data_IF_488208563974
#
_entry.id   IF_488208563974
#
_cell.length_a   1.000
_cell.length_b   1.000
_cell.length_c   1.000
_cell.angle_alpha   90.00
_cell.angle_beta   90.00
_cell.angle_gamma   90.00
#
_symmetry.space_group_name_H-M   'P 1'
#
loop_
_entity.id
_entity.type
_entity.pdbx_description
1 polymer ?
#
# COMPACT_ATOMS: atom_id res chain seq x y z
N UNK A 1 -20.11 -1.47 -6.39
CA UNK A 1 -19.13 -0.41 -5.83
C UNK A 1 -18.41 -0.85 -7.36
N UNK A 2 -17.82 0.08 -7.99
CA UNK A 2 -17.11 0.04 -9.29
C UNK A 2 -15.31 -0.38 -9.28
N UNK A 3 -14.93 -1.24 -9.83
CA UNK A 3 -13.92 -1.88 -9.36
C UNK A 3 -12.78 -0.83 -8.94
N UNK A 4 -13.10 0.45 -9.87
CA UNK A 4 -12.06 2.04 -9.29
C UNK A 4 -12.62 2.33 -7.76
N UNK A 5 -13.67 2.20 -6.86
CA UNK A 5 -13.96 2.17 -5.79
C UNK A 5 -13.40 1.09 -4.82
N UNK A 6 -13.14 0.02 -4.82
CA UNK A 6 -12.35 -0.95 -4.74
C UNK A 6 -10.33 -0.79 -4.35
N UNK A 7 -10.23 -0.64 -5.58
CA UNK A 7 -8.70 0.33 -5.94
C UNK A 7 -8.58 1.63 -4.93
N UNK A 8 -9.45 2.37 -5.01
CA UNK A 8 -9.11 3.59 -4.10
C UNK A 8 -8.97 3.40 -2.62
N UNK A 9 -9.94 2.13 -1.70
CA UNK A 9 -9.98 2.00 -0.66
C UNK A 9 -8.76 0.78 -0.42
N UNK A 10 -8.45 -0.03 -1.51
CA UNK A 10 -6.80 -0.42 -0.93
C UNK A 10 -5.88 0.77 -1.08
N UNK A 11 -5.86 1.43 -1.83
CA UNK A 11 -4.99 2.60 -1.83
C UNK A 11 -4.62 3.27 -0.55
N UNK A 12 -6.17 3.59 0.10
CA UNK A 12 -6.22 4.73 0.86
C UNK A 12 -5.81 3.57 2.27
N UNK A 13 -6.35 2.45 2.51
CA UNK A 13 -5.50 1.46 3.48
C UNK A 13 -3.97 1.50 3.56
N UNK A 14 -3.54 1.00 2.14
CA UNK A 14 -1.89 1.02 2.21
C UNK A 14 -1.31 2.53 2.90
N UNK A 15 -1.95 3.78 2.50
CA UNK A 15 -0.89 4.81 3.27
C UNK A 15 -1.23 5.05 4.85
N UNK A 16 -2.69 4.45 5.41
CA UNK A 16 -2.70 4.27 6.65
C UNK A 16 -1.99 3.49 7.48
N UNK A 17 -1.76 2.22 6.84
CA UNK A 17 -1.12 1.28 7.03
C UNK A 17 0.65 1.76 7.49
N UNK A 18 0.69 2.27 6.39
CA UNK A 18 2.44 2.67 6.04
C UNK A 18 2.53 4.20 6.76
N UNK A 19 1.86 5.08 7.32
CA UNK A 19 1.50 6.12 8.68
C UNK A 19 1.36 5.65 9.70
N UNK A 20 0.76 4.57 10.10
CA UNK A 20 0.37 4.26 11.48
C UNK A 20 1.00 3.21 11.87
N UNK A 21 1.54 1.94 11.36
CA UNK A 21 2.59 0.58 11.67
C UNK A 21 3.71 1.16 11.78
N UNK A 22 4.52 1.96 10.95
CA UNK A 22 5.67 1.71 10.71
C UNK A 22 6.83 2.91 10.74
N UNK A 23 5.40 3.90 11.22
CA UNK A 23 5.87 5.46 11.76
C UNK A 23 6.73 5.93 10.32
N UNK A 24 6.54 5.75 9.58
CA UNK A 24 7.04 6.34 7.85
C UNK A 24 7.42 7.75 8.48
N UNK A 25 6.64 8.53 8.62
CA UNK A 25 7.17 9.76 8.86
C UNK A 25 8.40 10.44 10.11
N UNK A 26 7.92 9.32 11.25
CA UNK A 26 9.34 9.67 11.67
C UNK A 26 10.42 9.31 11.51
N UNK A 27 11.62 10.48 12.04
CA UNK A 27 12.90 10.70 11.56
C UNK A 27 13.59 10.06 12.05
N UNK A 28 13.55 9.08 13.07
CA UNK A 28 14.27 8.08 13.44
C UNK A 28 13.92 6.57 12.36
N UNK A 29 13.84 6.56 11.28
CA UNK A 29 13.34 5.50 10.32
C UNK A 29 14.66 4.73 9.62
N UNK A 30 15.50 4.25 10.59
CA UNK A 30 17.12 3.42 10.11
C UNK A 30 16.09 1.93 9.77
N UNK A 31 16.62 0.86 10.52
CA UNK A 31 15.96 -0.77 9.58
C UNK A 31 14.76 -0.84 9.48
N UNK A 32 13.85 -0.28 10.12
CA UNK A 32 12.16 -0.27 10.44
C UNK A 32 12.04 0.28 8.59
N UNK A 33 12.61 1.27 8.06
CA UNK A 33 12.27 1.27 6.32
C UNK A 33 12.24 0.65 5.63
N UNK A 34 12.94 -0.83 5.63
CA UNK A 34 12.79 -2.29 5.26
C UNK A 34 11.59 -2.85 5.28
N UNK A 35 10.86 -2.53 6.81
CA UNK A 35 9.50 -3.04 6.67
C UNK A 35 8.57 -2.31 5.78
N UNK A 36 8.72 -0.73 5.76
CA UNK A 36 7.97 0.04 4.69
C UNK A 36 8.30 -0.58 3.19
N UNK A 37 9.93 -0.57 3.09
CA UNK A 37 9.38 -1.22 1.37
C UNK A 37 9.23 -2.98 1.52
N UNK A 38 8.92 -3.53 2.44
CA UNK A 38 8.54 -5.12 2.33
C UNK A 38 6.68 -4.86 2.03
N UNK A 39 6.33 -3.70 3.11
CA UNK A 39 5.15 -3.61 2.94
C UNK A 39 4.35 -2.88 1.48
N UNK A 40 5.26 -2.37 0.82
CA UNK A 40 4.78 -1.25 -0.63
C UNK A 40 5.01 -2.72 -1.39
N UNK A 41 6.08 -3.60 -1.60
CA UNK A 41 5.85 -4.82 -2.03
C UNK A 41 4.93 -5.46 -2.71
N UNK A 42 4.31 -5.08 -1.10
CA UNK A 42 2.87 -6.15 -1.10
C UNK A 42 1.71 -5.17 -1.62
N UNK A 43 2.00 -4.13 -1.59
CA UNK A 43 0.49 -3.35 -2.36
C UNK A 43 1.25 -3.06 -3.56
N UNK A 44 2.27 -3.06 -3.88
CA UNK A 44 2.38 -3.15 -5.89
C UNK A 44 2.12 -4.37 -5.95
N UNK A 45 2.06 -5.10 -5.48
CA UNK A 45 1.78 -6.80 -5.96
C UNK A 45 0.20 -6.60 -5.97
N UNK A 46 -0.61 -6.33 -5.01
CA UNK A 46 -1.99 -6.46 -5.09
C UNK A 46 -2.34 -4.87 -6.40
N UNK A 47 -1.79 -4.28 -6.50
CA UNK A 47 -2.37 -2.98 -7.12
C UNK A 47 -2.10 -3.89 -8.24
N UNK A 48 -1.18 -4.45 -8.89
CA UNK A 48 -0.87 -5.22 -10.43
C UNK A 48 -1.84 -6.64 -10.57
N UNK A 49 -2.34 -7.11 -9.46
CA UNK A 49 -3.19 -7.73 -9.39
C UNK A 49 -4.68 -7.39 -9.76
N UNK A 50 -4.82 -6.06 -8.90
CA UNK A 50 -5.99 -5.36 -9.42
C UNK A 50 -6.31 -5.05 -10.88
N UNK A 51 -5.32 -4.47 -10.71
CA UNK A 51 -4.89 -4.01 -12.67
C UNK A 51 -5.46 -5.09 -13.23
N UNK A 52 -4.84 -6.42 -13.37
CA UNK A 52 -4.80 -7.40 -14.30
C UNK A 52 -6.18 -7.50 -14.47
N UNK A 53 -7.56 -7.68 -13.48
CA UNK A 53 -8.24 -8.05 -13.29
C UNK A 53 -9.20 -6.92 -13.41
N UNK A 54 -8.73 -5.70 -14.00
CA UNK A 54 -9.41 -4.65 -14.40
C UNK A 54 -9.85 -4.64 -15.93
N UNK A 55 -10.48 -6.19 -16.24
CA UNK A 55 -11.06 -5.75 -17.68
C UNK A 55 -11.74 -4.35 -18.15
N UNK A 56 -11.04 -4.22 -18.84
CA UNK A 56 -11.63 -2.84 -19.67
C UNK A 56 -13.25 -3.38 -20.20
#
# INVERSE_FOLDING_TARGET
MSKSTLAIIIYIAGLIFGALVLDLWSAETGPKAFIGIGWTAILLVALLHADKYEKK
#
